data_IF_753542923437
#
_entry.id   IF_753542923437
#
_cell.length_a   1.000
_cell.length_b   1.000
_cell.length_c   1.000
_cell.angle_alpha   90.00
_cell.angle_beta   90.00
_cell.angle_gamma   90.00
#
_symmetry.space_group_name_H-M   'P 1'
#
loop_
_entity.id
_entity.type
_entity.pdbx_description
1 polymer ?
#
# COMPACT_ATOMS: atom_id res chain seq x y z
N UNK A 1 -11.83 21.31 -34.76
CA UNK A 1 -12.86 20.93 -34.43
C UNK A 1 -13.36 19.41 -33.85
N UNK A 2 -12.75 18.85 -33.35
CA UNK A 2 -12.98 16.79 -33.63
C UNK A 2 -13.45 16.57 -32.36
N UNK A 3 -14.63 16.09 -31.52
CA UNK A 3 -14.96 15.52 -30.55
C UNK A 3 -13.90 14.79 -29.87
N UNK A 4 -13.52 14.75 -28.75
CA UNK A 4 -13.01 14.27 -28.16
C UNK A 4 -13.79 12.80 -27.50
N UNK A 5 -13.70 11.56 -27.38
CA UNK A 5 -14.88 10.56 -26.42
C UNK A 5 -14.53 10.74 -25.27
N UNK A 6 -15.94 11.43 -24.69
CA UNK A 6 -16.09 11.49 -23.44
C UNK A 6 -16.27 10.26 -22.58
N UNK A 7 -15.59 9.43 -22.51
CA UNK A 7 -16.10 8.29 -21.52
C UNK A 7 -15.20 8.61 -20.44
N UNK A 8 -15.83 9.37 -19.49
CA UNK A 8 -15.75 9.74 -18.21
C UNK A 8 -16.99 8.46 -17.43
N UNK A 9 -16.67 7.88 -16.56
CA UNK A 9 -18.39 7.45 -16.06
C UNK A 9 -18.85 8.68 -15.29
N UNK A 10 -19.85 8.96 -16.44
CA UNK A 10 -21.36 9.62 -14.70
C UNK A 10 -21.61 9.01 -13.70
N UNK A 11 -21.60 8.54 -13.22
CA UNK A 11 -23.10 8.67 -11.93
C UNK A 11 -21.93 8.47 -10.82
N UNK A 12 -21.40 10.00 -9.88
CA UNK A 12 -21.14 10.03 -8.78
C UNK A 12 -22.18 10.69 -7.35
N UNK A 13 -23.41 10.00 -7.46
CA UNK A 13 -24.18 10.19 -5.97
C UNK A 13 -24.53 9.27 -5.65
N UNK A 14 -23.28 8.73 -4.82
CA UNK A 14 -23.45 8.19 -3.51
C UNK A 14 -22.05 7.36 -3.14
N UNK A 15 -21.97 7.96 -1.69
CA UNK A 15 -20.25 8.27 -1.40
C UNK A 15 -19.77 6.41 -0.72
N UNK A 16 -19.69 6.21 -1.60
CA UNK A 16 -18.59 4.59 -1.71
C UNK A 16 -17.32 5.37 -1.81
N UNK A 17 -16.54 5.16 -0.44
CA UNK A 17 -15.48 5.25 -0.60
C UNK A 17 -14.96 4.27 -1.76
N UNK A 18 -13.91 4.20 -3.30
CA UNK A 18 -13.27 2.65 -3.82
C UNK A 18 -12.82 1.97 -2.95
N UNK A 19 -13.76 0.41 -3.12
CA UNK A 19 -12.91 -0.25 -2.46
C UNK A 19 -10.84 -0.57 -2.78
N UNK A 20 -9.99 -0.17 -2.20
CA UNK A 20 -8.59 0.05 -2.38
C UNK A 20 -8.54 -1.92 -2.54
N UNK A 21 -8.69 -2.45 -1.70
CA UNK A 21 -8.81 -3.72 -2.30
C UNK A 21 -9.03 -4.23 -3.65
N UNK A 22 -10.08 -4.08 -4.21
CA UNK A 22 -10.50 -4.28 -5.82
C UNK A 22 -9.76 -3.62 -6.78
N UNK A 23 -9.07 -2.19 -5.99
CA UNK A 23 -8.09 -1.74 -7.13
C UNK A 23 -6.77 -2.05 -7.37
N UNK A 24 -6.32 -2.45 -5.79
CA UNK A 24 -5.03 -3.48 -5.61
C UNK A 24 -5.24 -4.89 -6.67
N UNK A 25 -6.52 -5.43 -6.77
CA UNK A 25 -6.62 -6.97 -7.70
C UNK A 25 -6.40 -6.18 -8.90
N UNK A 26 -6.91 -5.21 -9.30
CA UNK A 26 -7.05 -4.63 -10.51
C UNK A 26 -5.30 -4.81 -11.06
N UNK A 27 -4.51 -4.36 -10.38
CA UNK A 27 -3.10 -4.05 -10.78
C UNK A 27 -3.27 -5.53 -11.47
N UNK A 28 -3.21 -6.43 -11.32
CA UNK A 28 -2.52 -8.00 -11.77
C UNK A 28 -2.79 -7.86 -12.93
N UNK A 29 -4.15 -7.20 -13.63
CA UNK A 29 -4.56 -7.17 -15.41
C UNK A 29 -4.51 -5.88 -15.79
N UNK A 30 -2.88 -4.60 -15.54
CA UNK A 30 -2.51 -3.68 -15.82
C UNK A 30 -1.51 -3.85 -16.39
N UNK A 31 -1.93 -3.50 -18.10
CA UNK A 31 -0.47 -3.63 -19.46
C UNK A 31 -0.01 -2.37 -19.49
N UNK A 32 1.21 -2.55 -19.04
CA UNK A 32 1.78 -1.11 -19.21
C UNK A 32 3.32 -0.86 -20.33
N UNK A 33 3.30 -0.08 -20.84
CA UNK A 33 4.40 0.58 -21.51
C UNK A 33 5.05 1.59 -20.57
N UNK A 34 6.24 0.97 -20.20
CA UNK A 34 7.16 2.13 -19.39
C UNK A 34 8.42 2.12 -20.67
N UNK A 35 8.75 3.83 -20.61
CA UNK A 35 9.97 4.17 -20.83
C UNK A 35 10.67 5.09 -19.89
N UNK A 36 12.01 5.20 -19.61
CA UNK A 36 13.13 5.75 -18.97
C UNK A 36 14.79 5.54 -19.11
N UNK A 37 15.34 6.19 -17.76
CA UNK A 37 16.27 5.56 -17.27
C UNK A 37 16.36 4.65 -16.49
N UNK A 38 17.51 3.84 -17.34
CA UNK A 38 17.65 2.30 -16.83
C UNK A 38 19.21 3.27 -16.00
N UNK A 39 19.19 2.06 -14.76
CA UNK A 39 20.73 2.07 -14.41
C UNK A 39 20.80 1.10 -13.15
N UNK A 40 22.21 0.32 -12.56
CA UNK A 40 22.61 -0.55 -11.58
C UNK A 40 22.87 0.20 -10.69
N UNK A 41 22.01 -0.30 -9.53
CA UNK A 41 22.29 0.10 -7.86
C UNK A 41 23.30 -1.21 -7.44
N UNK A 42 24.28 -0.61 -7.29
CA UNK A 42 25.44 -1.76 -6.95
C UNK A 42 25.32 -1.43 -5.30
N UNK A 43 25.31 -2.60 -4.49
CA UNK A 43 25.72 -2.23 -2.59
C UNK A 43 26.38 -3.30 -2.16
N UNK A 44 27.81 -2.84 -1.77
CA UNK A 44 29.16 -3.43 -1.71
C UNK A 44 29.14 -3.07 -0.24
N UNK A 45 28.82 -4.56 0.69
CA UNK A 45 28.48 -5.02 1.85
C UNK A 45 29.67 -5.23 2.55
N UNK A 46 30.12 -4.82 3.81
CA UNK A 46 31.68 -5.06 4.49
C UNK A 46 31.50 -4.34 5.93
N UNK A 47 32.73 -4.75 6.62
CA UNK A 47 32.98 -3.99 7.37
C UNK A 47 34.92 -3.34 7.93
N UNK A 48 34.09 -2.08 8.65
CA UNK A 48 35.25 -1.12 9.19
C UNK A 48 35.83 -1.22 10.37
N UNK A 49 37.08 -1.51 10.48
CA UNK A 49 37.82 -2.57 11.68
C UNK A 49 38.99 -1.22 11.57
N UNK A 50 39.44 -0.74 10.23
CA UNK A 50 40.41 0.20 10.67
C UNK A 50 40.52 1.42 9.73
N UNK A 51 41.57 2.38 10.14
CA UNK A 51 41.42 3.06 9.22
C UNK A 51 42.70 3.25 8.58
N UNK A 52 43.06 3.20 7.07
CA UNK A 52 44.29 3.66 6.29
C UNK A 52 45.40 3.83 6.72
N UNK A 53 46.27 3.54 6.76
CA UNK A 53 47.71 4.00 7.26
C UNK A 53 48.12 5.36 6.19
N UNK A 54 47.67 4.88 4.80
CA UNK A 54 48.18 6.16 3.59
C UNK A 54 47.17 7.40 3.36
N UNK A 55 45.91 7.17 4.40
CA UNK A 55 45.02 8.48 4.81
C UNK A 55 44.06 8.38 5.46
N UNK A 56 43.54 9.25 6.83
CA UNK A 56 42.50 8.96 7.32
C UNK A 56 41.18 8.53 6.51
N UNK A 57 41.05 7.28 5.85
CA UNK A 57 39.98 7.27 5.61
C UNK A 57 39.37 5.73 5.90
N UNK A 58 38.48 5.26 6.15
CA UNK A 58 38.05 4.04 6.69
C UNK A 58 38.44 2.72 5.56
N UNK A 59 39.15 1.86 5.94
CA UNK A 59 39.21 0.47 4.96
C UNK A 59 37.79 0.02 5.07
N UNK A 60 37.00 -0.41 4.45
CA UNK A 60 35.98 -1.36 3.95
C UNK A 60 36.51 -2.89 3.65
N UNK A 61 36.10 -3.73 4.35
CA UNK A 61 36.65 -4.89 3.84
C UNK A 61 35.27 -5.39 3.99
N UNK A 62 35.14 -5.87 2.07
CA UNK A 62 34.27 -6.31 1.30
C UNK A 62 33.93 -7.66 1.86
N UNK A 63 32.23 -8.29 1.95
CA UNK A 63 32.01 -9.60 2.29
C UNK A 63 30.87 -10.10 0.75
N UNK A 64 30.05 -8.95 0.81
CA UNK A 64 29.06 -9.46 0.03
C UNK A 64 29.14 -8.11 -1.12
N UNK A 65 28.40 -8.38 -2.38
CA UNK A 65 27.83 -7.15 -3.29
C UNK A 65 26.58 -7.54 -3.64
N UNK A 66 25.69 -6.69 -4.18
CA UNK A 66 24.57 -6.85 -4.32
C UNK A 66 23.89 -6.18 -5.79
N UNK A 67 23.53 -6.49 -7.15
CA UNK A 67 23.40 -5.57 -7.68
C UNK A 67 21.63 -5.76 -8.42
N UNK A 68 21.25 -4.33 -8.77
CA UNK A 68 19.52 -4.22 -8.74
C UNK A 68 19.36 -3.40 -9.82
N UNK A 69 18.34 -3.61 -10.27
CA UNK A 69 17.94 -2.03 -11.48
C UNK A 69 17.16 -0.98 -10.82
N UNK A 70 17.66 -0.09 -10.72
CA UNK A 70 17.39 1.26 -10.24
C UNK A 70 16.66 2.27 -11.30
N UNK A 71 16.31 3.28 -11.18
CA UNK A 71 15.65 4.30 -11.67
C UNK A 71 14.40 3.69 -12.26
N UNK A 72 13.97 3.75 -13.76
CA UNK A 72 12.79 3.28 -14.19
C UNK A 72 12.78 1.72 -14.82
N UNK A 73 14.10 1.09 -14.16
CA UNK A 73 14.58 -0.41 -13.92
C UNK A 73 13.90 -1.08 -12.77
N UNK A 74 13.78 -0.25 -11.88
CA UNK A 74 12.89 -0.11 -10.57
C UNK A 74 11.38 0.27 -10.81
N UNK A 75 11.16 0.78 -10.99
CA UNK A 75 9.79 1.10 -11.46
C UNK A 75 9.42 0.14 -12.47
N UNK A 76 10.04 -0.41 -13.16
CA UNK A 76 9.64 -2.01 -14.18
C UNK A 76 9.02 -3.57 -12.85
N UNK A 77 10.07 -3.31 -12.20
CA UNK A 77 10.51 -4.40 -10.91
C UNK A 77 8.93 -4.19 -10.02
N UNK A 78 8.58 -3.04 -9.58
CA UNK A 78 7.61 -2.94 -8.79
C UNK A 78 5.66 -2.81 -9.40
N UNK A 79 6.03 -2.53 -10.48
CA UNK A 79 4.85 -2.81 -11.68
C UNK A 79 4.78 -4.22 -11.26
N UNK A 80 5.27 -5.22 -12.17
CA UNK A 80 5.49 -6.38 -11.77
C UNK A 80 5.18 -7.21 -10.82
N UNK A 81 5.89 -6.50 -10.01
CA UNK A 81 5.60 -7.25 -8.33
C UNK A 81 4.11 -6.91 -7.85
N UNK A 82 3.64 -6.01 -8.36
CA UNK A 82 2.25 -5.66 -8.22
C UNK A 82 0.78 -6.79 -9.40
N UNK A 83 1.88 -7.70 -10.19
CA UNK A 83 1.30 -7.82 -11.27
C UNK A 83 0.98 -7.40 -12.53
N UNK A 84 1.46 -6.55 -13.01
CA UNK A 84 1.10 -5.91 -14.10
C UNK A 84 2.62 -6.49 -15.21
N UNK A 85 2.05 -6.46 -16.52
CA UNK A 85 2.70 -7.24 -17.69
C UNK A 85 3.31 -5.66 -17.98
N UNK A 86 3.98 -5.74 -18.10
CA UNK A 86 5.12 -4.54 -18.26
C UNK A 86 6.00 -4.47 -19.30
N UNK A 87 5.79 -4.03 -20.78
CA UNK A 87 6.94 -3.77 -21.60
C UNK A 87 8.18 -2.35 -21.30
N UNK A 88 9.03 -2.86 -20.94
CA UNK A 88 10.28 -1.62 -20.78
C UNK A 88 11.09 -1.27 -21.68
N UNK A 89 10.98 0.03 -21.97
CA UNK A 89 11.74 0.19 -22.73
C UNK A 89 12.90 1.39 -22.64
N UNK A 90 14.25 0.77 -22.25
CA UNK A 90 15.44 1.51 -22.26
C UNK A 90 16.58 1.75 -23.14
N UNK A 91 17.96 2.32 -22.44
CA UNK A 91 18.70 2.30 -23.15
C UNK A 91 20.28 1.88 -22.13
N UNK A 92 21.50 1.11 -22.69
CA UNK A 92 22.57 0.77 -21.86
C UNK A 92 23.33 0.62 -23.03
N UNK A 93 24.46 0.57 -22.38
CA UNK A 93 25.61 0.85 -22.78
C UNK A 93 25.94 -0.60 -23.57
N UNK A 94 27.64 -0.62 -23.74
CA UNK A 94 27.78 -1.86 -24.58
C UNK A 94 28.94 -2.60 -23.41
N UNK A 95 28.74 -1.81 -22.52
CA UNK A 95 29.63 -2.03 -21.19
C UNK A 95 28.91 -3.36 -20.53
N UNK A 96 29.92 -3.83 -19.19
CA UNK A 96 29.67 -4.89 -18.23
C UNK A 96 28.47 -4.36 -17.31
N UNK A 97 28.12 -3.31 -17.23
CA UNK A 97 27.25 -2.79 -16.21
C UNK A 97 26.01 -3.06 -16.88
N UNK A 98 25.91 -2.76 -18.48
CA UNK A 98 24.44 -2.93 -19.54
C UNK A 98 24.21 -4.49 -19.55
N UNK A 99 25.24 -5.52 -19.33
CA UNK A 99 24.86 -6.80 -19.43
C UNK A 99 24.33 -7.21 -18.07
N UNK A 100 24.88 -6.77 -17.23
CA UNK A 100 24.01 -6.82 -15.62
C UNK A 100 22.99 -6.00 -15.57
N UNK A 101 22.09 -5.08 -15.99
CA UNK A 101 21.28 -4.36 -16.17
C UNK A 101 20.34 -5.71 -16.92
N UNK A 102 20.40 -5.99 -18.12
CA UNK A 102 19.94 -7.23 -18.98
C UNK A 102 19.41 -8.07 -18.47
N UNK A 103 20.68 -8.85 -17.35
CA UNK A 103 20.23 -9.87 -16.69
C UNK A 103 19.55 -9.92 -15.48
N UNK A 104 19.53 -8.78 -14.59
CA UNK A 104 18.77 -8.16 -13.96
C UNK A 104 17.02 -8.28 -14.06
N UNK A 105 16.91 -7.95 -15.08
CA UNK A 105 15.83 -7.32 -15.64
C UNK A 105 14.94 -8.77 -16.14
N UNK A 106 15.23 -9.81 -16.30
CA UNK A 106 14.57 -11.03 -16.78
C UNK A 106 14.28 -11.88 -15.69
N UNK A 107 12.96 -10.77 -14.99
CA UNK A 107 12.00 -11.31 -14.03
C UNK A 107 10.43 -11.68 -14.42
N UNK A 108 9.64 -12.56 -13.87
CA UNK A 108 8.15 -12.41 -14.57
C UNK A 108 7.42 -11.40 -14.22
N UNK A 109 6.91 -10.91 -15.25
CA UNK A 109 6.02 -10.10 -15.70
C UNK A 109 6.69 -8.51 -16.65
N UNK A 110 8.22 -9.01 -16.71
CA UNK A 110 8.68 -7.67 -17.20
C UNK A 110 9.43 -8.73 -18.76
N UNK A 111 9.13 -7.58 -19.74
CA UNK A 111 9.63 -7.70 -20.95
C UNK A 111 10.12 -6.47 -21.65
N UNK A 112 11.85 -6.46 -20.89
CA UNK A 112 12.57 -5.76 -21.55
C UNK A 112 13.48 -5.74 -22.47
N UNK A 113 13.41 -4.61 -23.45
CA UNK A 113 13.24 -4.28 -25.01
C UNK A 113 14.51 -3.11 -24.73
N UNK A 114 15.75 -3.74 -24.20
CA UNK A 114 16.84 -2.74 -24.14
C UNK A 114 17.62 -2.39 -25.37
N UNK A 115 17.56 -1.14 -25.77
CA UNK A 115 18.52 -0.73 -26.86
C UNK A 115 20.30 -0.67 -26.16
N UNK A 116 20.76 -1.57 -27.16
CA UNK A 116 22.41 -1.15 -26.69
C UNK A 116 23.24 -0.11 -27.78
N UNK A 117 23.67 0.67 -26.98
CA UNK A 117 24.50 1.72 -28.09
C UNK A 117 26.19 1.55 -27.25
N UNK A 118 27.10 1.61 -28.52
CA UNK A 118 28.04 1.21 -28.25
C UNK A 118 28.82 2.78 -27.87
N UNK A 119 29.92 2.75 -26.95
CA UNK A 119 30.51 4.12 -26.27
C UNK A 119 29.45 5.00 -25.29
N UNK A 120 28.37 4.41 -25.06
CA UNK A 120 27.50 4.93 -23.95
C UNK A 120 27.71 4.31 -22.86
N UNK A 121 28.02 5.21 -21.52
CA UNK A 121 28.48 4.52 -19.95
C UNK A 121 26.85 4.07 -19.82
N UNK A 122 26.81 2.94 -19.21
CA UNK A 122 25.48 2.64 -18.37
C UNK A 122 26.26 2.82 -17.11
N UNK A 123 24.78 3.66 -16.38
CA UNK A 123 24.95 4.38 -15.31
C UNK A 123 24.71 3.48 -14.36
N UNK A 124 26.37 3.41 -13.50
CA UNK A 124 26.14 2.95 -11.99
C UNK A 124 26.10 3.48 -10.78
N UNK A 125 25.28 3.32 -9.86
CA UNK A 125 25.34 3.77 -8.19
C UNK A 125 26.00 3.12 -7.49
N UNK A 126 27.23 3.11 -6.92
CA UNK A 126 28.13 2.08 -5.92
C UNK A 126 27.63 2.77 -4.81
N UNK A 127 27.05 1.56 -4.09
CA UNK A 127 27.02 2.26 -2.75
C UNK A 127 27.72 1.07 -1.66
N UNK A 128 28.78 1.75 -0.66
CA UNK A 128 29.39 1.08 0.43
C UNK A 128 28.73 1.16 1.75
N UNK A 129 27.96 -0.08 1.95
CA UNK A 129 27.52 -0.25 3.24
C UNK A 129 28.15 -1.10 4.39
N UNK A 130 28.52 -0.39 5.59
CA UNK A 130 29.06 -1.04 7.06
C UNK A 130 27.96 -0.78 7.73
N UNK A 131 28.07 -1.54 8.32
CA UNK A 131 27.18 -1.56 10.09
C UNK A 131 25.90 -0.87 9.43
N UNK A 132 25.28 -1.56 8.68
CA UNK A 132 23.55 -1.02 8.26
C UNK A 132 23.86 0.89 7.93
N UNK A 133 25.06 1.09 7.84
CA UNK A 133 25.26 2.53 7.47
C UNK A 133 26.09 2.64 6.01
N UNK A 134 25.44 3.45 5.15
CA UNK A 134 25.81 3.90 3.77
C UNK A 134 27.35 5.16 3.92
N UNK A 135 28.64 4.54 3.98
CA UNK A 135 29.31 5.20 4.11
C UNK A 135 29.78 6.04 2.89
N UNK A 136 29.72 5.66 1.66
CA UNK A 136 29.81 6.29 0.56
C UNK A 136 29.30 5.51 -0.85
N UNK A 137 29.04 6.65 -1.58
CA UNK A 137 28.23 6.62 -2.68
C UNK A 137 29.10 7.02 -4.06
N UNK A 138 29.44 5.98 -5.04
CA UNK A 138 30.02 6.45 -6.21
C UNK A 138 29.55 5.96 -6.95
N UNK A 139 29.01 7.50 -7.99
CA UNK A 139 28.39 7.09 -9.09
C UNK A 139 28.96 7.40 -10.29
N UNK A 140 28.77 6.00 -11.76
CA UNK A 140 29.37 6.42 -12.68
C UNK A 140 28.34 6.41 -13.93
N UNK A 141 28.29 7.73 -14.77
CA UNK A 141 26.89 8.08 -15.03
C UNK A 141 27.16 8.83 -16.51
N UNK A 142 26.24 8.96 -17.55
CA UNK A 142 26.30 10.34 -18.42
C UNK A 142 25.06 11.06 -18.32
N UNK A 143 25.01 11.91 -18.57
CA UNK A 143 23.71 12.64 -18.91
C UNK A 143 23.62 13.40 -20.47
N UNK A 144 24.50 12.65 -21.22
CA UNK A 144 24.25 12.83 -22.37
C UNK A 144 23.00 12.78 -23.07
N UNK A 145 22.51 13.56 -24.32
CA UNK A 145 21.71 13.18 -24.88
C UNK A 145 21.57 11.91 -25.95
N UNK A 146 20.42 11.16 -26.02
CA UNK A 146 20.40 10.06 -27.10
C UNK A 146 21.00 10.80 -28.25
N UNK A 147 21.73 9.92 -29.12
CA UNK A 147 21.86 10.47 -30.66
C UNK A 147 20.68 10.08 -31.44
N UNK A 148 20.75 11.15 -32.68
CA UNK A 148 19.17 10.99 -33.46
C UNK A 148 19.39 9.01 -33.79
N UNK A 149 20.10 8.17 -34.22
CA UNK A 149 19.65 7.39 -34.60
C UNK A 149 19.19 6.26 -33.09
N UNK A 150 20.19 6.32 -31.96
CA UNK A 150 19.49 5.46 -30.87
C UNK A 150 18.50 6.06 -30.25
N UNK A 151 17.85 7.42 -30.65
CA UNK A 151 16.32 8.35 -30.53
C UNK A 151 15.46 7.69 -31.29
N UNK A 152 15.71 7.45 -32.73
CA UNK A 152 14.93 6.78 -33.10
C UNK A 152 14.27 5.27 -33.47
N UNK A 153 15.47 4.64 -33.09
CA UNK A 153 15.04 3.13 -32.37
C UNK A 153 14.26 3.21 -31.56
N UNK A 154 14.85 3.87 -30.13
CA UNK A 154 13.82 4.30 -29.25
C UNK A 154 12.11 4.63 -29.74
N UNK A 155 11.79 5.32 -30.48
CA UNK A 155 10.60 6.02 -30.59
C UNK A 155 9.95 4.55 -31.61
N UNK A 156 10.58 4.08 -31.81
CA UNK A 156 10.10 3.58 -33.09
C UNK A 156 9.58 2.40 -32.44
N UNK A 157 10.26 1.39 -31.06
CA UNK A 157 10.30 0.33 -30.40
C UNK A 157 9.03 0.77 -29.34
N UNK A 158 8.88 2.40 -28.86
CA UNK A 158 7.48 2.87 -28.11
C UNK A 158 6.53 2.87 -28.63
N UNK A 159 6.18 2.96 -30.37
CA UNK A 159 5.26 3.52 -30.91
C UNK A 159 4.91 2.13 -31.08
N UNK A 160 5.81 1.06 -31.01
CA UNK A 160 5.46 -0.87 -31.33
C UNK A 160 4.81 -1.23 -30.30
N UNK A 161 5.28 -0.59 -29.06
CA UNK A 161 4.40 -1.27 -27.70
C UNK A 161 3.42 -0.95 -27.17
N UNK A 162 3.08 0.78 -27.85
CA UNK A 162 1.56 1.04 -27.30
C UNK A 162 0.27 0.25 -27.07
N UNK A 163 0.35 -0.27 -28.47
CA UNK A 163 -1.15 -1.12 -28.81
C UNK A 163 -1.33 -2.15 -27.90
N UNK A 164 -2.83 -1.69 -27.57
CA UNK A 164 -3.70 -2.67 -26.19
C UNK A 164 -2.83 -2.25 -24.93
N UNK A 165 -2.15 -1.51 -24.65
CA UNK A 165 -1.59 -0.57 -23.82
C UNK A 165 -2.48 0.00 -22.74
N UNK A 166 -2.55 -0.47 -21.11
CA UNK A 166 -3.42 0.89 -20.47
C UNK A 166 -2.83 2.57 -20.07
N UNK A 167 -1.42 2.20 -20.06
CA UNK A 167 -1.11 3.14 -19.38
C UNK A 167 0.10 3.56 -20.41
N UNK A 168 1.23 4.47 -20.72
CA UNK A 168 2.48 4.54 -20.94
C UNK A 168 2.83 5.01 -19.56
N UNK A 169 3.90 5.09 -18.99
CA UNK A 169 4.95 5.23 -18.08
C UNK A 169 5.91 6.07 -19.02
N UNK A 170 6.61 7.47 -18.08
CA UNK A 170 8.08 7.87 -18.48
C UNK A 170 8.84 8.33 -17.05
N UNK A 171 9.51 7.39 -16.97
CA UNK A 171 10.47 8.10 -15.71
C UNK A 171 11.89 8.29 -16.21
N UNK A 172 11.96 10.01 -15.64
CA UNK A 172 12.97 10.38 -15.97
C UNK A 172 13.83 10.73 -15.11
N UNK A 173 15.52 10.11 -15.17
CA UNK A 173 16.30 10.67 -13.76
C UNK A 173 17.61 11.70 -14.68
N UNK A 174 16.82 12.20 -16.00
CA UNK A 174 18.35 12.98 -16.40
C UNK A 174 19.42 11.96 -17.06
N UNK A 175 19.45 11.26 -17.04
CA UNK A 175 20.14 10.25 -17.91
C UNK A 175 20.84 10.39 -19.29
N UNK A 176 19.71 11.61 -19.85
CA UNK A 176 19.50 11.47 -21.60
C UNK A 176 18.78 10.17 -22.46
N UNK A 177 18.34 9.54 -21.66
CA UNK A 177 17.32 8.74 -22.53
C UNK A 177 16.13 9.41 -22.92
N UNK A 178 15.54 10.15 -21.91
CA UNK A 178 14.14 10.63 -22.53
C UNK A 178 14.48 12.31 -22.35
N UNK A 179 15.07 12.35 -23.74
CA UNK A 179 15.27 13.48 -24.79
C UNK A 179 14.06 14.38 -24.79
N UNK A 180 14.32 15.96 -24.96
CA UNK A 180 12.91 16.54 -25.52
C UNK A 180 11.77 15.93 -26.70
N UNK A 181 13.02 15.56 -27.56
CA UNK A 181 12.57 14.50 -28.76
C UNK A 181 11.76 13.35 -28.56
N UNK A 182 12.78 12.52 -27.67
CA UNK A 182 12.35 11.30 -27.49
C UNK A 182 10.85 11.57 -26.39
N UNK A 183 10.75 11.64 -26.01
CA UNK A 183 9.53 12.57 -24.53
C UNK A 183 7.75 13.25 -25.45
N UNK A 184 8.10 14.03 -26.01
CA UNK A 184 7.61 14.84 -27.36
C UNK A 184 7.12 13.27 -28.18
N UNK A 185 7.73 12.86 -28.94
CA UNK A 185 7.55 11.76 -29.49
C UNK A 185 6.02 10.82 -28.86
N UNK A 186 7.22 10.14 -27.74
CA UNK A 186 6.32 9.12 -27.13
C UNK A 186 4.92 9.53 -26.19
N UNK A 187 4.80 11.11 -26.25
CA UNK A 187 3.22 11.47 -25.69
C UNK A 187 2.38 11.54 -26.87
N UNK A 188 3.31 12.20 -28.14
CA UNK A 188 2.22 12.10 -29.42
C UNK A 188 2.02 10.74 -29.49
N UNK A 189 2.60 9.72 -29.66
CA UNK A 189 2.12 8.59 -30.28
C UNK A 189 1.42 7.52 -29.00
N UNK A 190 1.47 8.31 -27.70
CA UNK A 190 0.60 7.68 -26.82
C UNK A 190 -0.96 8.14 -27.12
N UNK A 191 -0.61 9.66 -27.19
CA UNK A 191 -1.91 10.02 -27.31
C UNK A 191 -3.09 9.64 -28.57
N UNK A 192 -1.92 9.22 -29.67
CA UNK A 192 -2.68 8.92 -31.21
C UNK A 192 -3.17 7.76 -30.68
N UNK A 193 -2.70 6.77 -29.91
CA UNK A 193 -2.93 5.19 -29.83
C UNK A 193 -4.50 5.33 -28.65
N UNK A 194 -4.66 6.60 -27.82
CA UNK A 194 -5.66 6.34 -26.80
C UNK A 194 -4.85 6.05 -25.37
N UNK A 195 -3.56 6.41 -25.22
CA UNK A 195 -3.37 5.45 -24.25
C UNK A 195 -2.82 6.98 -23.24
N UNK A 196 -2.77 6.34 -21.87
CA UNK A 196 -2.64 7.82 -21.09
C UNK A 196 -1.12 7.77 -20.59
N UNK A 197 -0.83 9.10 -20.84
CA UNK A 197 0.86 9.03 -19.68
C UNK A 197 0.83 9.90 -18.47
N UNK A 198 1.52 8.48 -18.22
CA UNK A 198 2.14 9.47 -16.61
C UNK A 198 3.79 9.57 -16.44
N UNK A 199 3.95 10.62 -16.01
CA UNK A 199 5.35 11.58 -16.20
C UNK A 199 5.78 11.39 -14.58
N UNK A 200 6.69 10.78 -14.59
CA UNK A 200 7.88 11.02 -13.56
C UNK A 200 9.11 11.84 -14.00
N UNK A 201 8.56 13.42 -13.76
CA UNK A 201 9.29 14.31 -14.42
C UNK A 201 11.02 14.52 -13.55
N UNK A 202 12.10 15.14 -14.56
CA UNK A 202 13.10 15.36 -14.13
C UNK A 202 13.53 16.93 -14.59
N UNK A 203 14.18 17.48 -13.78
CA UNK A 203 14.53 19.06 -13.97
C UNK A 203 13.49 19.92 -14.24
N UNK A 204 13.67 21.20 -14.86
CA UNK A 204 12.98 22.24 -14.92
C UNK A 204 11.93 22.64 -16.22
N UNK A 205 12.32 22.33 -17.02
CA UNK A 205 11.86 22.55 -18.43
C UNK A 205 11.02 21.06 -18.33
N UNK A 206 9.62 21.71 -18.09
CA UNK A 206 8.20 20.71 -18.46
C UNK A 206 7.76 20.84 -19.43
N UNK A 207 8.07 21.24 -21.00
CA UNK A 207 7.81 21.68 -22.08
C UNK A 207 7.90 20.48 -22.87
N UNK A 208 8.47 19.54 -22.35
CA UNK A 208 9.33 18.42 -22.52
C UNK A 208 7.53 17.51 -22.54
N UNK A 209 7.36 17.43 -21.50
CA UNK A 209 5.92 16.45 -21.02
C UNK A 209 4.35 17.04 -21.37
N UNK A 210 4.25 18.61 -22.35
CA UNK A 210 3.04 18.88 -22.55
C UNK A 210 1.75 17.64 -23.25
N UNK A 211 0.65 17.90 -22.43
CA UNK A 211 -0.16 16.90 -23.09
C UNK A 211 0.61 15.85 -22.47
N UNK A 212 0.97 15.48 -21.16
CA UNK A 212 0.57 14.19 -20.54
C UNK A 212 -0.81 14.16 -19.23
N UNK A 213 -1.18 12.73 -19.17
CA UNK A 213 -2.29 12.96 -18.55
C UNK A 213 -1.83 13.64 -16.83
N UNK A 214 -0.92 12.58 -16.81
CA UNK A 214 -0.48 12.78 -15.34
C UNK A 214 0.75 13.58 -14.87
N UNK A 215 1.54 14.18 -14.07
CA UNK A 215 2.67 14.01 -13.82
C UNK A 215 2.96 14.22 -12.42
N UNK A 216 4.37 13.26 -11.72
CA UNK A 216 4.88 13.25 -10.45
C UNK A 216 5.80 14.21 -9.90
N UNK A 217 5.71 15.42 -9.80
CA UNK A 217 6.62 15.93 -9.60
C UNK A 217 7.10 15.85 -8.04
N UNK A 218 7.95 16.13 -7.59
CA UNK A 218 8.12 16.61 -6.17
C UNK A 218 7.87 18.07 -5.99
N UNK A 219 8.12 18.25 -4.25
CA UNK A 219 7.53 19.24 -4.16
C UNK A 219 9.08 20.93 -4.72
N UNK A 220 10.26 19.71 -4.58
CA UNK A 220 11.25 20.72 -5.07
C UNK A 220 11.31 20.82 -6.43
N UNK A 221 11.02 20.03 -7.42
CA UNK A 221 10.70 19.84 -8.80
C UNK A 221 9.86 20.89 -9.18
N UNK A 222 8.36 20.64 -8.79
CA UNK A 222 7.17 21.73 -8.77
C UNK A 222 7.81 23.32 -8.64
N UNK A 223 8.84 23.66 -7.51
CA UNK A 223 9.34 24.61 -7.38
C UNK A 223 10.38 25.02 -8.60
N UNK A 224 11.19 24.30 -9.02
CA UNK A 224 12.38 25.12 -9.92
C UNK A 224 11.53 24.51 -11.20
N UNK A 225 10.35 24.20 -11.64
CA UNK A 225 9.57 24.08 -13.05
C UNK A 225 8.44 25.33 -12.91
N UNK A 226 8.04 26.22 -11.60
CA UNK A 226 7.13 27.07 -11.79
C UNK A 226 7.76 28.46 -11.26
N UNK A 227 9.31 28.17 -11.28
CA UNK A 227 9.95 29.58 -10.32
C UNK A 227 8.94 30.20 -8.92
N UNK A 228 8.24 29.59 -8.25
CA UNK A 228 7.66 29.63 -6.89
C UNK A 228 7.68 28.96 -5.94
N UNK A 229 7.71 29.76 -5.05
CA UNK A 229 8.12 28.46 -3.51
C UNK A 229 6.50 27.61 -3.39
N UNK A 230 6.92 26.22 -3.08
CA UNK A 230 5.84 25.19 -3.30
C UNK A 230 6.02 24.83 -1.46
N UNK A 231 5.52 26.15 -0.60
CA UNK A 231 5.60 25.34 0.91
C UNK A 231 4.55 24.75 1.66
N UNK A 232 3.10 25.86 1.23
CA UNK A 232 1.99 25.93 1.71
C UNK A 232 1.74 25.14 0.72
N UNK A 233 0.30 24.41 1.41
CA UNK A 233 -1.08 23.70 0.35
C UNK A 233 -1.17 25.10 -0.71
N UNK A 234 -1.98 26.01 -0.43
CA UNK A 234 -1.85 26.83 -1.52
C UNK A 234 -1.19 27.16 -2.62
N UNK A 235 0.53 27.19 -2.37
CA UNK A 235 1.17 27.82 -2.77
C UNK A 235 1.48 26.48 -4.22
N UNK A 236 1.40 25.42 -3.40
CA UNK A 236 1.21 24.06 -4.16
C UNK A 236 0.33 23.73 -4.96
N UNK A 237 -0.59 24.03 -4.97
CA UNK A 237 -2.09 24.31 -5.95
C UNK A 237 -1.97 25.30 -6.97
N UNK A 238 -1.84 26.41 -6.23
CA UNK A 238 -1.35 27.70 -7.45
C UNK A 238 -0.14 26.90 -8.58
N UNK A 239 0.74 26.52 -7.86
CA UNK A 239 2.07 26.21 -8.78
C UNK A 239 1.64 25.02 -9.85
N UNK A 240 1.01 23.95 -9.24
CA UNK A 240 0.43 22.93 -9.79
C UNK A 240 -0.47 23.48 -11.07
N UNK A 241 -1.62 24.15 -10.92
CA UNK A 241 -2.37 24.74 -11.91
C UNK A 241 -1.38 25.26 -13.13
N UNK A 242 -0.76 26.48 -12.25
CA UNK A 242 0.21 27.23 -13.46
C UNK A 242 0.71 26.39 -14.45
N UNK A 243 1.04 25.14 -14.31
CA UNK A 243 1.89 23.55 -15.12
C UNK A 243 0.79 23.03 -15.81
N UNK A 244 -0.24 22.60 -15.36
CA UNK A 244 -1.57 22.66 -15.96
C UNK A 244 -1.53 23.28 -17.36
N UNK A 245 -2.45 24.45 -16.63
CA UNK A 245 -2.42 25.42 -18.15
C UNK A 245 -1.20 25.64 -18.60
N UNK A 246 -0.11 25.56 -18.97
CA UNK A 246 0.84 26.19 -19.30
C UNK A 246 1.46 25.06 -20.40
N UNK A 247 1.05 23.62 -19.98
CA UNK A 247 1.53 22.70 -20.86
C UNK A 247 0.60 21.27 -21.00
N UNK A 248 -1.28 21.70 -21.10
CA UNK A 248 -2.03 20.79 -21.06
C UNK A 248 -2.15 19.56 -20.38
N UNK A 249 -1.15 20.02 -19.14
CA UNK A 249 -1.19 18.70 -18.48
C UNK A 249 -2.37 18.38 -17.70
N UNK A 250 -3.08 17.09 -17.66
CA UNK A 250 -4.53 16.60 -17.14
C UNK A 250 -4.41 16.81 -15.74
N UNK A 251 -3.39 16.17 -14.68
CA UNK A 251 -3.16 16.62 -13.56
C UNK A 251 -1.79 16.47 -13.19
N UNK A 252 -1.60 16.83 -11.43
CA UNK A 252 -0.34 17.34 -11.03
C UNK A 252 -0.33 16.57 -9.73
N UNK A 253 0.38 15.17 -9.19
CA UNK A 253 0.49 14.95 -8.56
C UNK A 253 1.81 15.13 -7.59
N UNK A 254 2.03 16.30 -6.67
CA UNK A 254 2.62 16.27 -6.56
C UNK A 254 3.05 15.97 -4.33
N UNK A 255 4.42 15.10 -4.26
CA UNK A 255 4.93 14.52 -3.47
C UNK A 255 5.50 15.25 -2.36
N UNK A 256 4.85 15.11 -1.07
CA UNK A 256 5.51 16.20 -0.25
C UNK A 256 6.65 16.00 0.97
N UNK A 257 7.06 14.15 0.48
CA UNK A 257 7.89 13.62 1.95
C UNK A 257 6.84 13.83 3.39
N UNK A 258 6.53 13.67 4.33
CA UNK A 258 6.65 13.42 5.35
C UNK A 258 4.66 13.96 5.35
N UNK A 259 4.58 15.14 4.71
CA UNK A 259 3.36 15.57 4.57
C UNK A 259 2.75 15.02 3.68
N UNK A 260 2.68 14.01 2.87
CA UNK A 260 1.63 12.94 2.08
C UNK A 260 1.58 13.68 0.70
N UNK A 261 0.40 13.97 -0.06
CA UNK A 261 0.80 14.26 -1.26
C UNK A 261 -0.55 15.23 -1.45
N UNK A 262 -0.08 15.75 -2.72
CA UNK A 262 -1.30 17.07 -3.10
C UNK A 262 -1.96 16.02 -4.98
N UNK A 263 -2.93 16.21 -4.99
CA UNK A 263 -3.67 16.00 -6.23
C UNK A 263 -4.08 17.19 -6.78
N UNK A 264 -3.76 17.66 -8.19
CA UNK A 264 -4.55 18.67 -8.55
C UNK A 264 -4.77 18.24 -9.87
N UNK A 265 -6.38 18.89 -10.31
CA UNK A 265 -6.68 18.11 -11.69
C UNK A 265 -7.25 19.20 -12.56
N UNK A 266 -6.91 18.98 -13.83
CA UNK A 266 -7.01 20.27 -15.41
C UNK A 266 -8.58 20.72 -14.96
N UNK A 267 -9.63 19.76 -14.02
CA UNK A 267 -11.00 20.20 -13.65
C UNK A 267 -11.32 21.27 -12.91
N UNK A 268 -9.90 21.63 -11.88
CA UNK A 268 -10.00 22.30 -10.85
C UNK A 268 -10.01 21.68 -9.32
N UNK A 269 -9.94 20.44 -9.48
CA UNK A 269 -10.09 19.92 -8.15
C UNK A 269 -8.72 19.76 -7.30
N UNK A 270 -8.65 19.66 -6.03
CA UNK A 270 -7.82 19.86 -5.14
C UNK A 270 -8.08 18.72 -3.97
N UNK A 271 -7.30 18.30 -3.82
CA UNK A 271 -7.24 16.91 -2.54
C UNK A 271 -5.79 17.00 -1.96
N UNK A 272 -5.41 17.06 -0.94
CA UNK A 272 -4.22 16.91 -0.31
C UNK A 272 -4.49 15.80 0.64
N UNK A 273 -4.03 14.58 0.24
CA UNK A 273 -3.59 13.36 1.33
C UNK A 273 -2.48 14.05 2.15
N UNK A 274 -2.99 13.81 3.85
CA UNK A 274 -1.74 13.91 4.49
C UNK A 274 -0.91 12.24 4.82
N UNK A 275 0.27 11.82 4.91
CA UNK A 275 0.58 10.97 5.16
C UNK A 275 0.33 10.73 6.94
N UNK A 276 0.27 9.19 6.75
CA UNK A 276 -0.31 9.01 8.39
C UNK A 276 0.92 8.58 9.26
N UNK A 277 1.40 9.38 9.54
CA UNK A 277 3.00 9.61 10.00
C UNK A 277 2.97 9.24 11.68
N UNK A 278 2.04 8.54 12.17
CA UNK A 278 1.40 8.16 13.31
C UNK A 278 2.72 6.99 13.67
N UNK A 279 2.58 6.07 13.00
CA UNK A 279 3.24 4.96 12.92
C UNK A 279 4.60 4.91 11.76
N UNK A 280 5.56 4.01 11.69
CA UNK A 280 6.50 3.54 10.12
C UNK A 280 6.20 2.60 9.63
N UNK A 281 4.63 2.72 8.96
CA UNK A 281 3.71 1.42 8.25
C UNK A 281 3.11 2.92 7.94
N UNK A 282 3.60 3.09 6.56
CA UNK A 282 2.46 4.16 5.60
C UNK A 282 1.63 2.46 4.80
N UNK A 283 0.70 3.20 4.34
CA UNK A 283 -0.13 2.21 3.59
C UNK A 283 0.29 1.91 2.01
N UNK A 284 1.14 2.74 1.85
CA UNK A 284 1.52 3.39 0.63
C UNK A 284 2.54 2.29 0.31
N UNK A 285 2.62 1.87 -1.00
CA UNK A 285 3.76 1.20 -1.71
C UNK A 285 5.29 2.09 -1.19
N UNK A 286 5.27 2.90 -1.17
CA UNK A 286 6.53 3.71 -0.64
C UNK A 286 6.67 3.70 0.59
N UNK A 287 5.89 3.23 1.90
CA UNK A 287 6.00 2.89 3.27
C UNK A 287 6.13 1.85 3.03
N UNK A 288 6.07 0.95 2.85
CA UNK A 288 6.07 -0.73 2.63
C UNK A 288 8.08 -0.38 2.07
N UNK A 289 7.91 0.00 1.04
CA UNK A 289 9.62 0.39 0.49
C UNK A 289 10.65 0.97 1.28
N UNK A 290 10.21 1.54 2.06
CA UNK A 290 10.97 2.49 3.40
C UNK A 290 11.43 1.41 4.76
N UNK A 291 10.29 0.73 4.93
CA UNK A 291 10.78 -0.83 5.46
C UNK A 291 12.29 -1.90 5.28
N UNK A 292 12.22 -1.67 3.63
CA UNK A 292 12.73 -3.07 3.38
C UNK A 292 14.39 -2.29 2.91
N UNK A 293 15.59 -2.77 2.93
CA UNK A 293 17.06 -2.43 2.49
C UNK A 293 17.45 -2.43 0.83
N UNK A 294 17.68 -1.49 0.61
CA UNK A 294 17.90 -1.03 -0.98
C UNK A 294 16.60 -0.50 -1.88
N UNK A 295 17.30 -0.81 -3.16
CA UNK A 295 15.81 -0.40 -3.95
C UNK A 295 14.73 -1.39 -4.11
N UNK A 296 13.85 -1.35 -2.71
CA UNK A 296 12.64 -2.58 -2.78
C UNK A 296 11.84 -2.51 -3.67
N UNK A 297 11.42 -3.81 -3.69
CA UNK A 297 10.02 -4.25 -4.03
C UNK A 297 9.07 -4.12 -3.71
N UNK A 298 7.87 -3.86 -3.86
CA UNK A 298 7.14 -3.77 -3.14
C UNK A 298 6.07 -4.74 -3.59
N UNK A 299 5.34 -6.06 -3.30
CA UNK A 299 4.45 -7.05 -3.85
C UNK A 299 3.16 -6.75 -3.70
N UNK A 300 2.62 -7.02 -4.46
CA UNK A 300 0.93 -7.33 -4.21
C UNK A 300 0.10 -7.29 -3.33
N UNK A 301 0.62 -8.84 -2.62
CA UNK A 301 0.29 -9.44 -1.09
C UNK A 301 0.60 -8.74 -0.22
N UNK A 302 1.60 -7.71 -0.37
CA UNK A 302 2.30 -7.04 1.31
C UNK A 302 1.26 -5.86 1.50
N UNK A 303 0.76 -5.18 -0.19
CA UNK A 303 0.10 -4.13 -0.04
C UNK A 303 -1.16 -4.48 0.30
N UNK A 304 -1.84 -5.71 -0.29
CA UNK A 304 -3.24 -5.99 0.03
C UNK A 304 -3.38 -6.32 1.63
N UNK A 305 -2.21 -6.95 2.02
CA UNK A 305 -2.15 -7.25 3.56
C UNK A 305 -2.02 -5.91 4.45
N UNK A 306 -1.31 -4.86 4.11
CA UNK A 306 -1.35 -3.86 4.74
C UNK A 306 -2.38 -3.14 4.49
N UNK A 307 -3.03 -2.92 3.60
CA UNK A 307 -4.71 -2.37 3.60
C UNK A 307 -5.77 -3.06 4.52
N UNK A 308 -5.64 -4.35 4.47
CA UNK A 308 -6.23 -5.32 5.20
C UNK A 308 -5.85 -4.69 7.21
N UNK A 309 -4.51 -4.79 7.28
CA UNK A 309 -4.40 -4.46 8.69
C UNK A 309 -4.50 -2.93 8.96
N UNK A 310 -4.47 -2.09 7.96
CA UNK A 310 -5.51 -0.61 8.42
C UNK A 310 -6.93 -0.87 8.42
N UNK A 311 -7.56 -1.18 7.70
CA UNK A 311 -8.95 -1.81 7.70
C UNK A 311 -9.15 -2.27 9.09
N UNK A 312 -8.33 -3.46 9.83
CA UNK A 312 -8.58 -3.93 10.99
C UNK A 312 -8.25 -2.99 12.00
N UNK A 313 -7.53 -2.08 11.68
CA UNK A 313 -6.79 -1.11 13.00
C UNK A 313 -7.57 -0.07 13.24
N UNK A 314 -8.41 0.44 12.15
CA UNK A 314 -9.45 1.08 12.98
C UNK A 314 -10.76 0.74 13.52
N UNK A 315 -10.72 1.44 14.54
CA UNK A 315 -11.44 0.69 15.84
C UNK A 315 -13.39 0.28 15.11
N UNK A 316 -13.37 1.16 13.96
CA UNK A 316 -15.06 0.49 13.25
C UNK A 316 -14.58 0.03 12.42
N UNK A 317 -13.59 -0.23 11.67
CA UNK A 317 -13.59 -1.54 10.96
C UNK A 317 -13.04 -3.43 12.00
N UNK A 318 -13.25 -2.78 12.88
CA UNK A 318 -13.37 -4.51 13.83
C UNK A 318 -14.64 -4.32 14.15
N UNK A 319 -15.76 -3.73 13.85
CA UNK A 319 -17.33 -3.50 13.96
C UNK A 319 -17.83 -3.61 12.49
N UNK A 320 -18.42 -5.03 12.39
CA UNK A 320 -18.87 -5.32 11.13
C UNK A 320 -20.04 -6.45 11.10
N UNK A 321 -20.99 -6.10 10.22
CA UNK A 321 -21.93 -7.01 9.88
C UNK A 321 -21.86 -8.17 9.48
N UNK A 322 -22.29 -9.38 9.94
CA UNK A 322 -22.76 -10.95 9.83
C UNK A 322 -21.76 -11.38 8.52
N UNK A 323 -22.27 -10.63 7.34
CA UNK A 323 -21.46 -11.32 6.31
C UNK A 323 -20.69 -10.80 5.71
N UNK A 324 -20.16 -9.85 5.98
CA UNK A 324 -18.13 -9.17 6.18
C UNK A 324 -17.40 -10.01 7.50
N UNK A 325 -18.17 -10.23 8.49
CA UNK A 325 -16.98 -10.66 9.43
C UNK A 325 -16.99 -12.66 8.82
N UNK A 326 -17.91 -13.36 8.30
CA UNK A 326 -17.87 -14.46 7.02
C UNK A 326 -16.86 -14.51 6.48
N UNK A 327 -16.79 -13.35 5.30
CA UNK A 327 -15.81 -13.23 4.48
C UNK A 327 -14.31 -13.43 5.25
N UNK A 328 -13.93 -12.20 6.11
CA UNK A 328 -13.00 -12.37 6.97
C UNK A 328 -12.42 -13.46 7.27
N UNK A 329 -13.51 -14.53 8.25
CA UNK A 329 -13.32 -15.23 8.84
C UNK A 329 -12.71 -16.67 8.10
N UNK A 330 -13.37 -16.79 6.63
CA UNK A 330 -12.95 -17.27 5.86
C UNK A 330 -11.59 -17.01 4.95
N UNK A 331 -11.31 -15.88 4.92
CA UNK A 331 -9.93 -15.35 4.78
C UNK A 331 -8.71 -15.43 5.70
N UNK A 332 -8.92 -16.04 6.80
CA UNK A 332 -8.47 -16.36 8.25
C UNK A 332 -7.83 -17.68 8.15
N UNK A 333 -8.81 -18.73 7.91
CA UNK A 333 -9.09 -19.90 7.71
C UNK A 333 -8.42 -20.47 6.49
N UNK A 334 -8.60 -19.75 5.31
CA UNK A 334 -7.10 -19.76 4.02
C UNK A 334 -5.77 -19.70 4.43
N UNK A 335 -5.66 -18.78 4.96
CA UNK A 335 -3.87 -18.77 5.73
C UNK A 335 -3.57 -19.33 7.24
N UNK A 336 -4.04 -20.16 7.48
CA UNK A 336 -4.10 -21.66 8.65
C UNK A 336 -4.59 -20.69 9.97
N UNK A 337 -5.61 -20.16 9.92
CA UNK A 337 -5.64 -18.87 11.18
C UNK A 337 -6.97 -19.94 12.02
N UNK A 338 -6.59 -20.07 13.42
CA UNK A 338 -7.90 -20.62 13.99
C UNK A 338 -8.77 -19.06 14.50
N UNK A 339 -9.69 -19.27 14.18
CA UNK A 339 -10.91 -18.44 14.94
C UNK A 339 -11.47 -19.03 15.85
N UNK A 340 -11.42 -18.04 17.20
CA UNK A 340 -12.03 -17.98 18.40
C UNK A 340 -13.31 -17.03 18.36
N UNK A 341 -14.79 -17.83 18.82
CA UNK A 341 -15.43 -17.18 19.14
C UNK A 341 -15.72 -16.67 20.89
N UNK A 342 -16.30 -15.66 21.26
CA UNK A 342 -17.06 -15.70 22.40
C UNK A 342 -18.23 -14.43 22.74
N UNK A 343 -19.42 -14.70 23.35
CA UNK A 343 -20.65 -13.77 23.22
C UNK A 343 -20.60 -12.73 24.77
N UNK A 344 -21.25 -11.96 24.86
CA UNK A 344 -22.15 -11.54 25.74
C UNK A 344 -22.67 -9.95 25.54
N UNK A 345 -23.56 -9.49 26.55
CA UNK A 345 -24.08 -8.34 26.50
C UNK A 345 -22.99 -7.03 27.16
N UNK A 346 -21.80 -7.47 27.59
CA UNK A 346 -20.45 -6.27 27.86
C UNK A 346 -21.14 -4.70 28.19
N UNK A 347 -22.06 -4.80 29.01
CA UNK A 347 -22.63 -3.45 29.09
C UNK A 347 -21.95 -2.73 29.91
N UNK A 348 -21.14 -3.19 31.05
CA UNK A 348 -20.29 -2.37 31.37
C UNK A 348 -18.90 -3.30 31.64
N UNK A 349 -17.99 -2.26 30.70
CA UNK A 349 -16.50 -3.12 30.80
C UNK A 349 -16.06 -3.52 32.27
N UNK A 350 -15.18 -4.59 33.03
CA UNK A 350 -14.67 -4.40 33.76
C UNK A 350 -13.92 -5.07 33.71
N UNK A 351 -12.70 -5.81 34.76
CA UNK A 351 -11.74 -6.39 34.62
C UNK A 351 -11.70 -8.25 33.94
N UNK A 352 -12.93 -8.71 34.64
CA UNK A 352 -13.78 -9.94 34.37
C UNK A 352 -13.93 -10.28 32.55
N UNK A 353 -14.28 -9.31 32.48
CA UNK A 353 -14.46 -9.11 31.03
C UNK A 353 -12.78 -9.27 30.14
N UNK A 354 -12.37 -8.01 30.33
CA UNK A 354 -10.85 -8.66 30.10
C UNK A 354 -9.88 -9.12 30.23
N UNK A 355 -10.41 -9.63 31.18
CA UNK A 355 -9.16 -11.34 31.43
C UNK A 355 -10.17 -12.64 31.04
N UNK A 356 -11.24 -12.75 30.45
CA UNK A 356 -12.08 -13.41 29.39
C UNK A 356 -11.36 -13.25 28.21
N UNK A 357 -11.75 -12.06 27.52
CA UNK A 357 -11.30 -11.87 26.42
C UNK A 357 -9.47 -12.02 25.87
N UNK A 358 -8.70 -11.53 27.06
CA UNK A 358 -7.09 -12.06 26.54
C UNK A 358 -6.90 -13.25 26.91
N UNK A 359 -7.56 -14.19 27.71
CA UNK A 359 -7.34 -15.70 27.82
C UNK A 359 -8.09 -16.11 26.88
N UNK A 360 -9.49 -15.82 26.32
CA UNK A 360 -9.65 -16.31 25.06
C UNK A 360 -9.04 -16.29 23.83
N UNK A 361 -8.34 -14.83 23.32
CA UNK A 361 -7.16 -14.57 22.92
C UNK A 361 -5.95 -15.23 22.58
N UNK A 362 -5.71 -15.77 23.38
CA UNK A 362 -4.31 -16.18 24.05
C UNK A 362 -4.59 -18.37 23.21
N UNK A 363 -5.82 -18.69 23.54
CA UNK A 363 -6.32 -19.98 22.37
C UNK A 363 -6.54 -20.05 21.28
N UNK A 364 -6.49 -18.56 20.31
CA UNK A 364 -6.95 -18.60 19.12
C UNK A 364 -6.06 -17.65 18.34
N UNK A 365 -5.69 -17.63 17.25
CA UNK A 365 -5.15 -16.70 16.40
C UNK A 365 -5.71 -15.39 16.12
N UNK A 366 -6.92 -15.37 16.09
CA UNK A 366 -8.04 -14.33 15.97
C UNK A 366 -9.16 -14.67 16.85
N UNK A 367 -9.65 -13.61 17.59
CA UNK A 367 -11.20 -13.75 18.69
C UNK A 367 -12.18 -12.59 17.95
N UNK A 368 -13.06 -13.31 18.05
CA UNK A 368 -14.77 -12.84 17.46
C UNK A 368 -15.37 -12.37 18.71
N UNK A 369 -16.24 -11.84 18.90
CA UNK A 369 -17.06 -11.34 20.45
C UNK A 369 -18.28 -10.84 19.32
N UNK A 370 -19.45 -11.91 19.71
CA UNK A 370 -20.79 -11.39 19.94
C UNK A 370 -21.22 -10.52 20.51
N UNK A 371 -21.50 -9.18 20.05
CA UNK A 371 -22.10 -8.50 20.76
C UNK A 371 -23.90 -8.15 20.79
N UNK A 372 -24.16 -8.52 21.87
CA UNK A 372 -25.77 -8.50 21.92
C UNK A 372 -26.25 -7.03 21.87
N UNK A 373 -27.36 -6.79 20.61
CA UNK A 373 -27.64 -5.59 20.53
C UNK A 373 -28.56 -5.17 21.36
N UNK A 374 -28.80 -3.62 21.65
CA UNK A 374 -29.25 -3.25 22.73
C UNK A 374 -31.00 -3.64 22.58
N UNK A 375 -31.41 -3.87 22.13
CA UNK A 375 -32.86 -4.92 22.09
C UNK A 375 -32.96 -6.18 22.53
N UNK A 376 -31.73 -6.69 22.45
CA UNK A 376 -31.29 -7.91 23.09
C UNK A 376 -30.96 -8.07 24.50
N UNK A 377 -30.77 -7.18 24.73
CA UNK A 377 -29.89 -7.14 25.94
C UNK A 377 -30.96 -6.54 27.10
N UNK A 378 -32.05 -5.54 26.79
CA UNK A 378 -33.34 -5.08 26.75
C UNK A 378 -34.02 -6.30 27.62
N UNK A 379 -34.23 -7.35 26.65
CA UNK A 379 -35.00 -8.63 27.05
C UNK A 379 -34.13 -9.68 28.06
N UNK A 380 -33.19 -9.04 27.80
CA UNK A 380 -32.39 -10.70 28.66
C UNK A 380 -32.27 -10.03 29.97
N UNK A 381 -32.18 -8.71 30.09
CA UNK A 381 -31.60 -8.19 31.51
C UNK A 381 -32.71 -7.09 32.12
N UNK A 382 -33.93 -6.85 31.26
CA UNK A 382 -34.98 -6.27 31.97
C UNK A 382 -34.63 -4.66 31.88
N UNK A 383 -35.67 -3.78 32.00
CA UNK A 383 -36.02 -2.43 31.89
C UNK A 383 -34.69 -1.92 32.23
N UNK A 384 -34.49 -1.07 31.55
CA UNK A 384 -33.36 0.27 32.12
C UNK A 384 -32.02 -0.35 31.74
N UNK A 385 -31.60 -1.34 30.94
CA UNK A 385 -30.76 -2.24 30.60
C UNK A 385 -30.84 -2.15 29.20
N UNK A 386 -29.56 -1.82 27.79
CA UNK A 386 -27.87 -1.42 28.74
C UNK A 386 -28.43 -0.29 29.09
N UNK A 387 -26.25 -0.08 29.64
CA UNK A 387 -26.53 1.68 29.83
C UNK A 387 -25.99 1.89 29.05
N UNK A 388 -25.25 1.55 28.42
CA UNK A 388 -24.50 2.08 27.16
C UNK A 388 -25.28 1.42 25.80
N UNK A 389 -25.25 2.28 24.46
CA UNK A 389 -25.81 1.50 23.25
C UNK A 389 -24.75 0.71 22.98
N UNK A 390 -25.40 0.00 21.86
CA UNK A 390 -24.40 -1.30 21.54
C UNK A 390 -23.08 -0.55 20.63
N UNK A 391 -23.12 0.83 19.74
CA UNK A 391 -22.43 1.02 19.22
C UNK A 391 -21.58 1.17 20.08
N UNK A 392 -21.52 2.01 21.47
CA UNK A 392 -20.94 2.37 22.37
C UNK A 392 -19.83 1.54 22.64
N UNK A 393 -20.54 0.32 23.30
CA UNK A 393 -19.80 -1.04 23.41
C UNK A 393 -18.98 -1.85 22.66
N UNK A 394 -19.76 -1.98 21.36
CA UNK A 394 -18.82 -2.77 20.37
C UNK A 394 -17.69 -1.67 20.16
N UNK A 395 -17.36 -0.28 20.13
CA UNK A 395 -16.66 0.97 19.99
C UNK A 395 -15.22 0.57 21.41
N UNK A 396 -15.81 -0.13 22.19
CA UNK A 396 -14.74 0.11 23.72
C UNK A 396 -14.66 -1.88 23.74
N UNK A 397 -14.85 -2.67 23.10
CA UNK A 397 -14.67 -3.89 22.51
C UNK A 397 -13.76 -3.77 21.79
N UNK A 398 -13.78 -3.42 20.72
CA UNK A 398 -13.20 -3.06 18.99
C UNK A 398 -11.80 -1.93 19.53
N UNK A 399 -11.41 -1.81 20.52
CA UNK A 399 -10.55 -1.03 21.57
C UNK A 399 -9.14 -1.73 21.93
N UNK A 400 -9.99 -3.30 22.29
CA UNK A 400 -9.08 -4.03 22.86
C UNK A 400 -7.98 -4.96 22.02
N UNK A 401 -6.87 -4.91 22.60
CA UNK A 401 -5.90 -5.74 21.51
C UNK A 401 -6.08 -6.93 21.19
N UNK A 402 -7.16 -7.88 22.61
CA UNK A 402 -7.97 -8.63 22.45
C UNK A 402 -9.01 -9.24 21.41
N UNK A 403 -9.26 -8.60 20.77
CA UNK A 403 -10.44 -8.49 20.09
C UNK A 403 -10.14 -8.24 18.51
N UNK A 404 -10.09 -9.17 17.81
CA UNK A 404 -10.36 -8.90 16.26
C UNK A 404 -11.36 -8.66 15.53
N UNK A 405 -12.11 -9.05 15.94
CA UNK A 405 -13.61 -8.98 15.74
C UNK A 405 -14.78 -8.89 16.13
N UNK A 406 -16.11 -7.57 15.97
CA UNK A 406 -16.97 -7.06 16.81
C UNK A 406 -17.97 -7.58 16.06
N UNK A 407 -19.37 -8.70 16.51
CA UNK A 407 -20.45 -8.69 15.23
C UNK A 407 -21.65 -8.50 16.40
N UNK A 408 -22.90 -6.97 15.99
CA UNK A 408 -23.54 -7.21 16.94
C UNK A 408 -24.89 -8.26 16.32
N UNK A 409 -25.37 -8.62 16.81
CA UNK A 409 -26.49 -9.50 16.62
C UNK A 409 -27.78 -9.35 17.79
N UNK A 410 -28.90 -9.54 17.02
CA UNK A 410 -30.32 -9.10 17.59
C UNK A 410 -31.48 -10.24 18.37
N UNK A 411 -30.52 -11.09 18.19
CA UNK A 411 -31.26 -12.64 18.52
C UNK A 411 -30.72 -12.47 20.53
N UNK A 412 -31.77 -13.60 20.79
CA UNK A 412 -31.60 -13.27 22.40
C UNK A 412 -30.26 -14.80 22.94
N UNK A 413 -29.82 -15.49 21.48
CA UNK A 413 -28.76 -16.16 21.61
C UNK A 413 -27.83 -16.30 20.32
N UNK A 414 -26.30 -16.94 20.32
CA UNK A 414 -25.27 -16.64 19.50
C UNK A 414 -25.57 -17.26 18.39
N UNK A 415 -26.65 -18.47 18.20
CA UNK A 415 -26.30 -19.58 17.34
C UNK A 415 -26.31 -19.40 16.06
N UNK A 416 -26.95 -18.28 15.07
CA UNK A 416 -26.97 -17.95 13.52
C UNK A 416 -25.57 -17.21 13.82
N UNK A 417 -24.93 -16.54 14.70
CA UNK A 417 -23.42 -16.54 14.68
C UNK A 417 -22.35 -17.84 14.49
N UNK A 418 -22.73 -18.39 15.35
CA UNK A 418 -22.00 -19.45 15.49
C UNK A 418 -22.00 -20.32 14.12
N UNK A 419 -23.15 -20.68 13.51
CA UNK A 419 -23.32 -21.52 12.31
C UNK A 419 -23.08 -21.06 11.47
N UNK A 420 -22.99 -19.73 10.83
CA UNK A 420 -22.45 -18.85 9.92
C UNK A 420 -20.65 -19.08 10.13
N UNK A 421 -20.81 -18.61 11.05
CA UNK A 421 -19.13 -17.96 11.34
C UNK A 421 -18.29 -19.34 11.50
N UNK A 422 -18.50 -20.26 12.05
CA UNK A 422 -18.34 -21.79 12.39
C UNK A 422 -16.67 -21.65 13.29
N UNK A 423 -16.61 -20.67 14.38
CA UNK A 423 -15.22 -21.11 15.16
C UNK A 423 -14.54 -21.90 15.34
N UNK A 424 -13.29 -22.13 15.39
CA UNK A 424 -12.24 -23.35 15.68
C UNK A 424 -12.31 -23.44 17.06
N UNK A 425 -12.71 -22.27 17.93
CA UNK A 425 -12.67 -22.49 19.03
C UNK A 425 -14.58 -21.83 19.72
N UNK A 426 -14.73 -22.19 20.79
CA UNK A 426 -16.04 -21.23 21.55
C UNK A 426 -15.80 -21.52 23.01
N UNK A 427 -15.26 -19.84 23.62
CA UNK A 427 -15.23 -19.53 24.43
C UNK A 427 -16.40 -19.42 25.36
N UNK A 428 -16.35 -19.73 26.42
CA UNK A 428 -17.55 -18.85 27.78
C UNK A 428 -16.65 -18.59 28.96
N UNK A 429 -17.16 -17.45 29.54
CA UNK A 429 -16.66 -17.38 30.91
C UNK A 429 -17.36 -18.09 32.30
N UNK A 430 -17.28 -18.24 33.17
CA UNK A 430 -17.73 -18.51 34.36
C UNK A 430 -18.23 -19.67 34.59
N UNK A 431 -19.05 -19.93 35.16
CA UNK A 431 -20.19 -21.61 35.91
C UNK A 431 -20.65 -22.03 34.93
N UNK A 432 -20.16 -22.03 33.95
CA UNK A 432 -20.99 -22.76 32.46
C UNK A 432 -20.91 -24.22 32.90
N UNK A 433 -21.37 -25.33 32.37
CA UNK A 433 -21.47 -26.96 31.96
C UNK A 433 -21.15 -26.84 30.59
N UNK A 434 -20.42 -27.31 30.24
CA UNK A 434 -20.67 -27.36 28.06
C UNK A 434 -21.10 -27.83 27.94
N UNK A 435 -22.26 -28.37 28.33
CA UNK A 435 -23.70 -28.89 27.40
C UNK A 435 -24.30 -27.83 27.79
N UNK A 436 -24.54 -26.40 28.59
CA UNK A 436 -25.68 -25.58 28.76
C UNK A 436 -24.95 -24.27 27.97
N UNK A 437 -23.47 -24.68 26.84
CA UNK A 437 -23.39 -23.39 26.12
C UNK A 437 -24.02 -23.46 25.01
N UNK A 438 -24.83 -22.87 24.39
CA UNK A 438 -25.35 -22.70 23.34
C UNK A 438 -24.44 -22.45 21.87
N UNK A 439 -24.88 -23.53 21.09
CA UNK A 439 -23.57 -23.71 19.79
C UNK A 439 -22.71 -24.84 20.21
N UNK A 440 -22.25 -25.32 21.29
CA UNK A 440 -21.66 -26.10 21.85
C UNK A 440 -21.35 -27.36 21.10
N UNK A 441 -22.40 -28.17 21.14
CA UNK A 441 -22.90 -29.26 20.13
C UNK A 441 -22.54 -29.00 18.55
N UNK A 442 -23.01 -27.90 18.19
CA UNK A 442 -22.86 -27.54 16.83
C UNK A 442 -20.87 -27.55 16.44
N UNK A 443 -20.70 -26.84 17.58
CA UNK A 443 -18.86 -26.61 17.06
C UNK A 443 -18.03 -27.76 16.99
N UNK A 444 -18.53 -28.40 18.03
CA UNK A 444 -17.77 -30.14 18.64
C UNK A 444 -17.98 -31.00 17.52
N UNK A 445 -19.39 -30.87 16.72
CA UNK A 445 -20.20 -31.42 15.54
C UNK A 445 -18.94 -31.53 14.05
N UNK A 446 -18.54 -30.33 14.19
CA UNK A 446 -16.74 -30.26 12.50
C UNK A 446 -15.47 -29.96 12.91
N UNK A 447 -15.62 -30.48 14.88
CA UNK A 447 -14.23 -30.87 14.94
C UNK A 447 -13.55 -29.70 16.13
N UNK A 448 -14.65 -28.66 16.14
CA UNK A 448 -14.18 -27.51 17.00
C UNK A 448 -14.01 -27.67 18.37
N UNK A 449 -13.19 -27.00 19.33
CA UNK A 449 -13.16 -26.81 20.47
C UNK A 449 -13.69 -26.31 21.31
N UNK A 450 -14.52 -26.26 22.23
CA UNK A 450 -15.22 -26.02 23.40
C UNK A 450 -14.18 -25.51 24.57
N UNK A 451 -14.40 -24.34 25.33
CA UNK A 451 -13.63 -24.17 26.25
C UNK A 451 -13.93 -23.10 27.08
N UNK A 452 -14.08 -23.25 28.54
CA UNK A 452 -14.74 -22.61 29.80
C UNK A 452 -13.67 -21.86 30.45
N UNK A 453 -13.54 -21.03 30.68
CA UNK A 453 -12.53 -20.12 31.51
C UNK A 453 -13.07 -19.13 32.34
N UNK A 454 -12.27 -19.61 33.24
CA UNK A 454 -12.54 -19.20 34.93
C UNK A 454 -13.05 -17.92 35.07
N UNK A 455 -13.79 -17.22 35.54
CA UNK A 455 -14.34 -16.05 35.92
C UNK A 455 -13.29 -15.23 37.56
N UNK A 456 -13.27 -13.81 37.07
CA UNK A 456 -12.22 -12.98 37.88
C UNK A 456 -13.34 -13.17 39.23
N UNK A 457 -12.96 -13.62 40.47
CA UNK A 457 -14.01 -13.18 41.54
C UNK A 457 -13.89 -12.05 42.04
N UNK A 458 -15.27 -11.39 42.51
CA UNK A 458 -15.41 -10.07 42.88
C UNK A 458 -15.73 -9.06 41.74
N UNK A 459 -15.96 -9.42 40.70
CA UNK A 459 -16.28 -8.67 39.40
C UNK A 459 -17.50 -9.28 38.38
N UNK A 460 -18.83 -7.99 38.80
CA UNK A 460 -19.80 -8.44 37.55
C UNK A 460 -20.13 -7.09 38.14
N UNK A 461 -21.02 -6.39 36.79
CA UNK A 461 -21.89 -5.70 36.17
C UNK A 461 -22.80 -5.41 37.05
N UNK A 462 -23.50 -6.27 37.32
CA UNK A 462 -24.48 -6.55 38.44
C UNK A 462 -24.13 -5.88 39.54
N UNK A 463 -23.18 -6.66 39.99
CA UNK A 463 -22.46 -6.00 41.88
C UNK A 463 -22.29 -3.97 41.48
N UNK A 464 -21.87 -3.94 40.07
CA UNK A 464 -21.08 -2.56 40.05
C UNK A 464 -22.62 -1.84 40.35
N UNK A 465 -23.10 -1.77 39.34
CA UNK A 465 -24.78 -1.22 39.19
C UNK A 465 -25.23 -1.37 40.95
N UNK A 466 -25.38 -2.30 41.23
CA UNK A 466 -25.90 -2.17 42.60
C UNK A 466 -25.02 -1.07 43.82
N UNK A 467 -23.69 -1.31 43.72
CA UNK A 467 -22.94 -0.27 44.52
C UNK A 467 -23.24 1.34 44.15
N UNK A 468 -23.74 1.47 42.25
CA UNK A 468 -24.14 2.72 42.23
C UNK A 468 -25.19 3.24 42.34
N UNK A 469 -26.35 2.82 43.05
CA UNK A 469 -27.46 2.70 43.35
C UNK A 469 -28.25 3.10 42.29
N UNK A 470 -28.23 2.30 41.27
CA UNK A 470 -29.01 2.17 40.24
C UNK A 470 -29.17 0.47 40.07
#
# INVERSE_FOLDING_TARGET
MTDMPTNAPTDTSTGDTPDMAALVEGLAKARVALAGDVMLDRFIYGHVERISPEAPIPVLRVEAERVMPGGAGNVARNLAALGADVTFLSVVGSDEAGAEVKAALQEPGIEARLTTVPGRVTTVKTRFVAMSQQILRADRETTQPLEADAADKLIAALKAALPGRQALILSDYGKGVLTFAVTRAAIAAAREAGVPVIVDPKGGDYAAYEGAYVITPNRKELGEATGVRADTDDEIAGAARSLIAAHKIGAVVVTRAQAGMSVITAAGEVTHLKADAREVFDVSAAGIAVGKTGTATVYRDELAAKLRERELSVLEAKIVGLKSAQDIVAGWRARGLDAGFTNGCFDLLHPGHVTLLGRARARCDRLIVGLNSDASVARLKGAGRPVQSDIARATVLASLQSVDLVVIFEEDTPETLIEVLRPDLLVKGGDYTIEGIVGADFVQAYGGRVEIVESVPGFSTTDTLARLGR
#
